data_IF_291843235853
#
_entry.id   IF_291843235853
#
_cell.length_a   1.000
_cell.length_b   1.000
_cell.length_c   1.000
_cell.angle_alpha   90.00
_cell.angle_beta   90.00
_cell.angle_gamma   90.00
#
_symmetry.space_group_name_H-M   'P 1'
#
loop_
_entity.id
_entity.type
_entity.pdbx_description
1 polymer ?
#
# COMPACT_ATOMS: atom_id res chain seq x y z
N UNK A 1 32.12 -13.11 49.07
CA UNK A 1 30.94 -13.88 47.82
C UNK A 1 30.69 -13.08 46.98
N UNK A 2 30.45 -13.51 45.92
CA UNK A 2 30.54 -12.82 44.29
C UNK A 2 29.17 -12.36 44.04
N UNK A 3 29.33 -11.41 43.70
CA UNK A 3 28.27 -10.36 42.81
C UNK A 3 28.48 -10.30 41.29
N UNK A 4 28.59 -11.82 40.71
CA UNK A 4 28.93 -12.06 39.07
C UNK A 4 27.66 -12.33 38.40
N UNK A 5 26.25 -12.47 39.09
CA UNK A 5 25.26 -12.73 38.27
C UNK A 5 24.42 -11.76 37.42
N UNK A 6 24.65 -10.28 37.98
CA UNK A 6 23.92 -9.53 37.30
C UNK A 6 24.69 -8.86 36.10
N UNK A 7 25.68 -8.71 36.14
CA UNK A 7 26.29 -8.42 35.11
C UNK A 7 26.19 -9.08 33.36
N UNK A 8 25.95 -10.28 33.80
CA UNK A 8 25.59 -11.73 32.83
C UNK A 8 24.07 -11.28 31.89
N UNK A 9 23.41 -10.61 32.98
CA UNK A 9 22.25 -10.46 32.12
C UNK A 9 21.95 -9.22 31.13
N UNK A 10 22.71 -8.31 32.01
CA UNK A 10 22.83 -6.13 31.33
C UNK A 10 23.56 -6.74 29.71
N UNK A 11 24.77 -8.11 29.96
CA UNK A 11 25.33 -8.44 28.91
C UNK A 11 24.49 -8.80 28.08
N UNK A 12 23.39 -10.30 27.81
CA UNK A 12 22.94 -10.59 27.10
C UNK A 12 21.36 -9.78 26.60
N UNK A 13 21.39 -8.72 27.38
CA UNK A 13 20.04 -7.63 27.18
C UNK A 13 20.73 -6.54 26.25
N UNK A 14 22.07 -6.29 25.69
CA UNK A 14 22.80 -5.57 24.87
C UNK A 14 22.59 -6.45 23.20
N UNK A 15 22.89 -7.62 23.01
CA UNK A 15 23.20 -8.26 22.12
C UNK A 15 21.73 -8.26 21.27
N UNK A 16 20.42 -8.15 21.81
CA UNK A 16 19.20 -8.78 21.48
C UNK A 16 18.46 -7.21 20.54
N UNK A 17 18.94 -6.45 20.65
CA UNK A 17 18.52 -5.17 19.55
C UNK A 17 18.41 -5.29 17.81
N UNK A 18 18.96 -6.06 17.24
CA UNK A 18 19.37 -6.04 15.60
C UNK A 18 18.91 -6.45 15.01
N UNK A 19 17.31 -7.24 15.50
CA UNK A 19 16.19 -8.19 14.29
C UNK A 19 15.68 -7.39 14.14
N UNK A 20 14.86 -6.04 14.46
CA UNK A 20 13.64 -4.89 13.67
C UNK A 20 14.43 -5.26 12.33
N UNK A 21 13.29 -5.49 11.59
CA UNK A 21 13.33 -5.23 10.54
C UNK A 21 13.11 -3.61 10.24
N UNK A 22 13.31 -2.85 9.74
CA UNK A 22 13.35 -1.60 9.34
C UNK A 22 11.86 -1.03 8.87
N UNK A 23 10.83 -0.50 9.61
CA UNK A 23 9.55 -0.45 8.71
C UNK A 23 10.04 1.49 8.17
N UNK A 24 10.85 1.63 7.80
CA UNK A 24 11.03 2.63 7.04
C UNK A 24 11.95 3.09 6.07
N UNK A 25 12.15 1.61 5.80
CA UNK A 25 13.30 1.60 4.55
C UNK A 25 12.30 2.11 3.49
N UNK A 26 12.81 3.17 2.52
CA UNK A 26 12.10 3.61 1.13
C UNK A 26 11.45 2.57 0.55
N UNK A 27 10.17 2.39 0.40
CA UNK A 27 10.23 1.12 -1.09
C UNK A 27 10.89 1.56 -2.00
N UNK A 28 11.66 0.79 -2.34
CA UNK A 28 12.54 0.67 -3.48
C UNK A 28 11.77 0.51 -5.07
N UNK A 29 11.58 1.59 -5.75
CA UNK A 29 11.11 1.88 -6.69
C UNK A 29 12.38 1.34 -8.35
N UNK A 30 11.99 -0.28 -8.14
CA UNK A 30 13.50 -0.73 -9.51
C UNK A 30 12.97 -0.16 -10.74
N UNK A 31 11.81 0.51 -10.72
CA UNK A 31 11.88 1.70 -12.30
C UNK A 31 12.33 3.22 -12.29
N UNK A 32 12.85 3.51 -10.65
CA UNK A 32 13.36 4.85 -10.80
C UNK A 32 14.30 5.19 -11.65
N UNK A 33 14.16 6.46 -12.45
CA UNK A 33 14.88 7.19 -13.09
C UNK A 33 15.53 8.27 -12.60
N UNK A 34 16.93 8.75 -13.43
CA UNK A 34 17.78 9.60 -12.48
C UNK A 34 17.10 11.11 -13.14
N UNK A 35 15.87 11.08 -14.22
CA UNK A 35 15.31 12.24 -14.34
C UNK A 35 14.06 12.11 -13.64
N UNK A 36 14.03 14.04 -13.63
CA UNK A 36 12.81 14.59 -12.71
C UNK A 36 10.75 13.51 -13.28
N UNK A 37 10.65 13.00 -12.47
CA UNK A 37 9.06 12.57 -12.99
C UNK A 37 8.05 13.61 -13.06
N UNK A 38 7.81 13.59 -14.32
CA UNK A 38 6.90 14.75 -15.08
C UNK A 38 5.53 14.11 -14.65
N UNK A 39 4.93 13.64 -14.13
CA UNK A 39 3.25 13.11 -14.47
C UNK A 39 2.32 13.99 -15.32
N UNK A 40 2.37 15.11 -15.79
CA UNK A 40 1.48 16.16 -16.29
C UNK A 40 0.22 15.88 -15.20
N UNK A 41 -0.46 16.86 -15.76
CA UNK A 41 -2.04 17.24 -14.83
C UNK A 41 -2.67 15.90 -14.10
N UNK A 42 -3.41 15.81 -13.04
CA UNK A 42 -3.84 14.70 -13.28
C UNK A 42 -5.14 14.55 -13.45
N UNK A 43 -5.52 13.12 -13.95
CA UNK A 43 -7.01 12.97 -14.89
C UNK A 43 -7.87 12.43 -13.94
N UNK A 44 -9.33 12.62 -14.15
CA UNK A 44 -9.94 11.69 -13.51
C UNK A 44 -10.67 10.24 -14.02
N UNK A 45 -9.66 9.70 -13.44
CA UNK A 45 -10.37 7.83 -13.61
C UNK A 45 -11.54 7.14 -13.59
N UNK A 46 -11.90 7.64 -12.56
CA UNK A 46 -13.57 6.93 -11.59
C UNK A 46 -14.88 8.23 -11.56
N UNK A 47 -15.85 7.79 -11.77
CA UNK A 47 -17.44 8.40 -11.94
C UNK A 47 -18.26 8.14 -11.16
N UNK A 48 -17.40 7.75 -10.01
CA UNK A 48 -18.66 7.06 -9.06
C UNK A 48 -19.02 8.01 -7.99
N UNK A 49 -19.71 7.84 -7.31
CA UNK A 49 -20.26 9.15 -6.28
C UNK A 49 -19.68 8.84 -4.85
N UNK A 50 -19.85 7.99 -4.45
CA UNK A 50 -19.18 7.11 -3.02
C UNK A 50 -17.39 6.67 -3.15
N UNK A 51 -16.85 6.63 -2.22
CA UNK A 51 -15.90 6.86 -2.02
C UNK A 51 -15.17 5.72 -2.50
N UNK A 52 -13.49 6.17 -4.06
CA UNK A 52 -12.87 5.03 -3.96
C UNK A 52 -11.44 4.96 -3.96
N UNK A 53 -10.81 3.84 -3.67
CA UNK A 53 -9.89 4.18 -2.81
C UNK A 53 -8.41 2.94 -2.86
N UNK A 54 -7.52 2.95 -2.49
CA UNK A 54 -6.35 1.59 -2.47
C UNK A 54 -6.07 0.97 -3.64
N UNK A 55 -5.86 2.54 -4.79
CA UNK A 55 -5.53 1.60 -6.49
C UNK A 55 -4.15 0.71 -6.18
N UNK A 56 -4.23 -0.10 -7.64
CA UNK A 56 -3.40 -1.16 -7.97
C UNK A 56 -3.18 -1.01 -8.72
N UNK A 57 -2.08 -1.42 -9.64
CA UNK A 57 -2.08 -1.41 -11.53
C UNK A 57 -1.76 -3.31 -11.69
N UNK A 58 -2.52 -3.86 -12.25
CA UNK A 58 -2.36 -5.11 -12.94
C UNK A 58 -1.34 -4.97 -13.48
N UNK A 59 -0.32 -5.77 -13.11
CA UNK A 59 1.31 -6.23 -14.03
C UNK A 59 1.24 -6.32 -14.98
N UNK A 60 0.34 -6.13 -16.11
CA UNK A 60 0.26 -6.15 -17.78
C UNK A 60 -0.08 -4.66 -18.35
N UNK A 61 -0.63 -3.88 -17.13
CA UNK A 61 -0.97 -2.61 -17.13
C UNK A 61 -2.08 -2.30 -17.78
N UNK A 62 -2.99 -3.57 -18.17
CA UNK A 62 -4.50 -3.48 -18.73
C UNK A 62 -5.55 -2.60 -18.03
N UNK A 63 -5.30 -2.35 -16.52
CA UNK A 63 -6.57 -2.29 -15.63
C UNK A 63 -6.14 -1.67 -14.33
N UNK A 64 -6.70 -1.25 -13.52
CA UNK A 64 -6.73 -1.00 -11.98
C UNK A 64 -7.50 -1.52 -11.27
N UNK A 65 -7.16 -2.29 -10.08
CA UNK A 65 -7.96 -2.90 -8.93
C UNK A 65 -7.64 -1.27 -8.06
N UNK A 66 -9.31 -1.51 -7.60
CA UNK A 66 -9.23 -0.31 -6.53
C UNK A 66 -10.43 -0.78 -5.69
N UNK A 67 -10.66 -0.34 -4.43
CA UNK A 67 -11.10 -0.77 -3.23
C UNK A 67 -12.72 0.56 -3.90
N UNK A 68 -14.08 -0.25 -3.80
CA UNK A 68 -15.30 0.87 -4.63
C UNK A 68 -16.69 0.41 -3.47
N UNK A 69 -16.69 1.70 -2.59
CA UNK A 69 -17.93 1.66 -2.15
C UNK A 69 -19.33 1.81 -2.91
N UNK A 70 -19.76 1.71 -2.70
CA UNK A 70 -21.49 1.45 -3.27
C UNK A 70 -22.47 2.56 -2.80
N UNK A 71 -22.81 3.84 -3.55
CA UNK A 71 -23.75 4.89 -2.88
C UNK A 71 -25.20 3.81 -1.91
N UNK A 72 -25.70 3.18 -2.52
CA UNK A 72 -27.07 2.57 -2.33
C UNK A 72 -26.47 1.52 -1.03
N UNK A 73 -25.52 0.92 -1.03
CA UNK A 73 -25.39 0.23 0.38
C UNK A 73 -25.68 0.97 1.59
N UNK A 74 -26.21 0.48 2.34
CA UNK A 74 -26.21 1.11 3.86
C UNK A 74 -24.85 1.16 4.73
N UNK A 75 -24.58 -0.53 4.54
CA UNK A 75 -23.59 -0.66 5.49
C UNK A 75 -21.85 -0.13 5.22
N UNK A 76 -22.07 0.75 3.98
CA UNK A 76 -21.07 1.27 3.67
C UNK A 76 -19.58 0.63 3.44
N UNK A 77 -20.01 -0.85 2.77
CA UNK A 77 -19.38 -1.92 2.51
C UNK A 77 -18.44 -1.81 1.62
N UNK A 78 -17.01 -1.87 1.33
CA UNK A 78 -15.80 -1.91 0.09
C UNK A 78 -15.97 -3.12 -0.73
N UNK A 79 -16.31 -3.16 -1.98
CA UNK A 79 -16.25 -4.03 -3.07
C UNK A 79 -14.63 -3.71 -3.06
N UNK A 80 -14.21 -5.36 -4.13
CA UNK A 80 -13.20 -4.57 -5.01
C UNK A 80 -13.81 -4.88 -6.32
N UNK A 81 -13.08 -3.60 -7.02
CA UNK A 81 -13.20 -3.19 -8.51
C UNK A 81 -12.19 -3.33 -9.23
N UNK A 82 -12.52 -3.83 -10.64
CA UNK A 82 -11.38 -3.59 -11.96
C UNK A 82 -11.59 -2.45 -12.88
N UNK A 83 -11.06 -1.55 -13.01
CA UNK A 83 -11.43 -0.27 -14.17
C UNK A 83 -10.32 -0.26 -15.27
N UNK A 84 -11.04 -0.37 -16.32
CA UNK A 84 -10.06 -0.05 -17.58
C UNK A 84 -8.49 1.31 -17.33
N UNK A 85 -7.63 0.49 -17.68
CA UNK A 85 -6.22 1.38 -17.85
C UNK A 85 -6.09 3.05 -18.04
N UNK A 86 -7.39 3.35 -18.51
CA UNK A 86 -7.95 4.97 -19.22
C UNK A 86 -8.58 5.21 -18.22
N UNK A 87 -9.45 4.84 -17.57
CA UNK A 87 -10.49 4.91 -16.83
C UNK A 87 -12.27 4.58 -17.18
N UNK A 88 -13.10 5.33 -16.82
CA UNK A 88 -14.12 5.39 -17.28
C UNK A 88 -14.78 4.30 -16.32
N UNK A 89 -15.84 3.52 -16.79
CA UNK A 89 -16.41 2.48 -16.39
C UNK A 89 -15.91 1.31 -15.54
N UNK A 90 -16.02 0.54 -14.39
CA UNK A 90 -15.65 -0.27 -13.77
C UNK A 90 -16.18 -1.47 -15.22
N UNK A 91 -15.39 -2.26 -15.02
CA UNK A 91 -15.22 -3.83 -16.13
C UNK A 91 -16.15 -5.47 -14.68
N UNK A 92 -15.79 -5.30 -13.97
CA UNK A 92 -15.79 -5.93 -12.64
C UNK A 92 -16.18 -5.64 -11.12
N UNK A 93 -16.91 -5.92 -10.57
CA UNK A 93 -17.09 -5.54 -9.01
C UNK A 93 -17.39 -6.90 -8.28
N UNK A 94 -16.92 -6.86 -7.00
CA UNK A 94 -16.60 -8.46 -5.80
C UNK A 94 -17.24 -7.96 -4.91
N UNK A 95 -18.27 -8.25 -4.20
CA UNK A 95 -18.51 -7.85 -2.79
C UNK A 95 -18.79 -9.34 -2.60
#
# INVERSE_FOLDING_TARGET
MRPTRWTAFALLSLLGQSTACSHSDPFSNPQGTDTPFDPGPPVRLTLNQAHDGNPAWLADGSGILYSAQQLDRPDTDVCLAELPATGGSQRRLIC
#
